data_IF_158241804527
#
_entry.id   IF_158241804527
#
_cell.length_a   1.000
_cell.length_b   1.000
_cell.length_c   1.000
_cell.angle_alpha   90.00
_cell.angle_beta   90.00
_cell.angle_gamma   90.00
#
_symmetry.space_group_name_H-M   'P 1'
#
loop_
_entity.id
_entity.type
_entity.pdbx_description
1 polymer ?
#
# COMPACT_ATOMS: atom_id res chain seq x y z
N UNK A 1 -10.03 0.80 16.34
CA UNK A 1 -10.04 1.80 17.81
C UNK A 1 -8.57 2.40 18.63
N UNK A 2 -7.54 1.77 17.55
CA UNK A 2 -6.14 1.34 18.82
C UNK A 2 -5.02 2.39 18.54
N UNK A 3 -5.25 2.97 17.55
CA UNK A 3 -3.89 3.94 17.08
C UNK A 3 -4.06 5.22 17.25
N UNK A 4 -5.08 6.25 17.60
CA UNK A 4 -5.31 7.31 18.38
C UNK A 4 -5.24 7.48 19.08
N UNK A 5 -5.84 6.21 20.69
CA UNK A 5 -5.11 6.33 21.36
C UNK A 5 -3.61 6.10 21.51
N UNK A 6 -2.76 5.59 20.83
CA UNK A 6 -1.11 5.31 21.13
C UNK A 6 -0.30 6.85 21.11
N UNK A 7 -1.45 7.73 20.21
CA UNK A 7 -0.82 9.29 20.13
C UNK A 7 -1.78 9.90 21.34
N UNK A 8 -1.89 9.27 21.83
CA UNK A 8 -2.42 9.79 23.44
C UNK A 8 -1.36 9.51 24.73
N UNK A 9 -0.38 8.38 24.52
CA UNK A 9 0.58 8.22 25.43
C UNK A 9 1.73 9.16 25.35
N UNK A 10 2.16 8.89 26.45
CA UNK A 10 3.60 10.23 26.45
C UNK A 10 4.38 9.83 25.65
N UNK A 11 4.92 8.93 25.07
CA UNK A 11 6.25 8.27 24.08
C UNK A 11 6.25 8.38 23.24
N UNK A 12 5.52 9.56 22.13
CA UNK A 12 5.62 9.07 20.72
C UNK A 12 6.93 9.03 20.28
N UNK A 13 7.22 7.68 19.49
CA UNK A 13 8.58 7.61 19.00
C UNK A 13 8.92 8.31 18.22
N UNK A 14 10.16 8.26 17.50
CA UNK A 14 10.63 9.17 16.24
C UNK A 14 10.46 8.45 15.19
N UNK A 15 10.24 6.75 15.45
CA UNK A 15 10.15 5.51 14.44
C UNK A 15 8.52 5.92 14.11
N UNK A 16 7.44 5.97 15.04
CA UNK A 16 6.37 6.02 15.03
C UNK A 16 5.83 7.36 14.17
N UNK A 17 6.71 8.55 14.28
CA UNK A 17 6.53 9.65 13.40
C UNK A 17 6.79 9.72 12.16
N UNK A 18 7.91 8.91 11.83
CA UNK A 18 8.34 8.82 10.54
C UNK A 18 7.34 7.81 9.76
N UNK A 19 6.90 7.32 10.53
CA UNK A 19 5.80 6.01 9.85
C UNK A 19 4.61 6.61 9.54
N UNK A 20 4.22 7.29 10.55
CA UNK A 20 3.08 8.91 10.24
C UNK A 20 3.13 9.11 8.90
N UNK A 21 4.33 10.38 9.14
CA UNK A 21 4.33 11.19 7.94
C UNK A 21 4.03 10.34 6.66
N UNK A 22 5.41 9.59 6.11
CA UNK A 22 5.02 8.87 4.86
C UNK A 22 3.68 8.17 4.60
N UNK A 23 3.26 7.56 5.87
CA UNK A 23 2.16 6.96 5.74
C UNK A 23 1.16 7.75 4.96
N UNK A 24 1.09 9.57 5.49
CA UNK A 24 -0.25 10.26 5.01
C UNK A 24 0.51 10.25 3.66
N UNK A 25 1.33 10.59 3.10
CA UNK A 25 2.18 10.84 1.84
C UNK A 25 1.63 9.56 1.04
N UNK A 26 1.14 8.80 1.67
CA UNK A 26 0.62 7.49 0.71
C UNK A 26 -0.98 7.71 0.78
N UNK A 27 -1.90 8.05 1.96
CA UNK A 27 -2.62 7.85 1.99
C UNK A 27 -3.12 9.05 0.92
N UNK A 28 -2.66 9.76 0.99
CA UNK A 28 -2.92 11.00 -0.15
C UNK A 28 -2.47 11.33 -1.39
N UNK A 29 -2.23 10.22 -1.55
CA UNK A 29 -1.21 9.80 -3.52
C UNK A 29 0.23 10.68 -3.83
N UNK A 30 0.46 11.18 -2.93
CA UNK A 30 1.56 12.52 -2.52
C UNK A 30 2.76 11.53 -2.78
N UNK A 31 3.10 10.51 -2.89
CA UNK A 31 4.36 9.51 -2.99
C UNK A 31 5.10 10.01 -4.07
N UNK A 32 4.40 9.70 -5.38
CA UNK A 32 4.84 10.19 -7.03
C UNK A 32 4.87 11.53 -7.11
N UNK A 33 4.68 12.12 -6.64
CA UNK A 33 5.12 14.13 -6.23
C UNK A 33 6.62 14.17 -5.69
N UNK A 34 7.21 12.98 -4.63
CA UNK A 34 8.63 13.31 -4.39
C UNK A 34 9.38 13.23 -4.99
N UNK A 35 10.80 13.66 -4.74
CA UNK A 35 11.58 13.58 -5.82
C UNK A 35 12.44 11.66 -5.62
N UNK A 36 13.45 11.12 -6.68
CA UNK A 36 13.93 9.35 -6.36
C UNK A 36 14.66 9.96 -5.09
N UNK A 37 15.58 11.34 -4.84
CA UNK A 37 16.31 11.22 -3.86
C UNK A 37 15.70 10.56 -2.25
N UNK A 38 14.61 11.78 -2.33
CA UNK A 38 13.60 12.24 -1.02
C UNK A 38 13.34 10.57 -0.53
N UNK A 39 12.54 9.83 -2.15
CA UNK A 39 11.78 8.48 -2.11
C UNK A 39 13.16 7.47 -1.73
N UNK A 40 14.19 7.38 -2.02
CA UNK A 40 15.37 6.60 -0.75
C UNK A 40 15.30 6.88 -0.04
N UNK A 41 15.78 8.10 0.67
CA UNK A 41 15.84 8.54 2.04
C UNK A 41 14.67 7.64 2.72
N UNK A 42 13.12 7.95 2.01
CA UNK A 42 12.38 7.50 3.49
C UNK A 42 12.23 6.04 3.14
N UNK A 43 12.84 5.02 1.65
CA UNK A 43 13.31 3.72 2.06
C UNK A 43 14.23 3.25 3.06
N UNK A 44 15.39 3.87 3.07
CA UNK A 44 16.40 3.45 3.83
C UNK A 44 15.74 3.77 5.44
N UNK A 45 15.07 5.04 5.72
CA UNK A 45 14.98 5.46 6.94
C UNK A 45 13.53 4.45 7.88
N UNK A 46 12.61 3.70 6.44
CA UNK A 46 11.83 2.95 6.98
C UNK A 46 12.30 1.58 7.13
N UNK A 47 13.54 1.23 6.68
CA UNK A 47 14.04 -0.01 6.94
C UNK A 47 14.95 -0.30 7.69
N UNK A 48 15.13 0.76 8.28
CA UNK A 48 15.63 1.19 10.27
C UNK A 48 14.59 0.86 11.40
N UNK A 49 13.73 0.54 10.53
CA UNK A 49 12.91 0.41 12.05
C UNK A 49 12.37 -0.34 12.29
N UNK A 50 13.08 -1.04 13.36
CA UNK A 50 12.96 -2.48 14.27
C UNK A 50 11.34 -2.71 14.83
N UNK A 51 10.20 -2.60 14.72
CA UNK A 51 8.79 -2.57 15.26
C UNK A 51 7.83 -3.92 14.60
N UNK A 52 8.04 -4.76 15.06
CA UNK A 52 7.23 -6.02 14.27
C UNK A 52 5.71 -5.93 14.68
N UNK A 53 5.31 -4.19 15.50
CA UNK A 53 3.57 -4.59 15.88
C UNK A 53 3.07 -3.52 14.45
N UNK A 54 4.27 -3.04 13.22
CA UNK A 54 4.33 -1.92 12.78
C UNK A 54 4.38 -2.20 10.96
N UNK A 55 5.00 -3.95 11.10
CA UNK A 55 5.45 -4.80 9.96
C UNK A 55 4.46 -4.41 8.84
N UNK A 56 3.77 -4.84 8.66
CA UNK A 56 2.45 -4.64 7.60
C UNK A 56 2.42 -3.24 6.85
N UNK A 57 2.70 -2.27 7.70
CA UNK A 57 2.56 -0.76 7.39
C UNK A 57 3.58 -0.33 6.33
N UNK A 58 5.09 -0.89 7.36
CA UNK A 58 6.38 -0.81 6.99
C UNK A 58 6.61 -1.33 5.56
N UNK A 59 6.13 -2.69 5.52
CA UNK A 59 6.13 -3.34 4.20
C UNK A 59 4.95 -2.77 2.98
N UNK A 60 4.14 -1.89 3.58
CA UNK A 60 2.99 -1.34 2.44
C UNK A 60 3.35 -0.25 1.71
N UNK A 61 4.06 0.54 2.77
CA UNK A 61 4.88 2.18 2.57
C UNK A 61 5.87 1.33 1.66
N UNK A 62 6.94 0.59 1.95
CA UNK A 62 8.21 0.17 1.38
C UNK A 62 8.04 -0.23 -0.26
N UNK A 63 6.40 -0.98 0.00
CA UNK A 63 6.12 -1.59 -1.84
C UNK A 63 6.27 0.02 -2.40
N UNK A 64 5.28 0.61 -1.97
CA UNK A 64 4.68 1.98 -2.79
C UNK A 64 5.79 3.27 -3.15
N UNK A 65 7.03 2.93 -2.34
CA UNK A 65 7.97 3.53 -2.84
C UNK A 65 8.77 3.22 -4.14
N UNK A 66 8.74 1.92 -3.64
CA UNK A 66 10.03 1.34 -4.61
C UNK A 66 9.19 1.17 -6.21
N UNK A 67 7.75 1.17 -6.10
CA UNK A 67 6.95 1.20 -7.12
C UNK A 67 7.19 2.90 -7.86
N UNK A 68 7.45 3.89 -7.05
CA UNK A 68 7.33 4.96 -7.75
C UNK A 68 8.89 5.05 -8.11
N UNK A 69 9.67 4.17 -7.35
CA UNK A 69 11.21 3.90 -7.94
C UNK A 69 11.42 3.51 -9.06
N UNK A 70 10.33 2.61 -9.57
CA UNK A 70 10.53 1.69 -10.76
C UNK A 70 10.89 0.70 -10.48
N UNK A 71 11.38 0.22 -9.12
CA UNK A 71 11.60 -1.02 -8.42
C UNK A 71 10.80 -2.15 -8.62
N UNK A 72 10.28 -2.43 -9.47
CA UNK A 72 8.92 -3.76 -9.73
C UNK A 72 8.99 -4.69 -8.78
N UNK A 73 10.30 -5.69 -8.98
CA UNK A 73 10.77 -6.72 -7.95
C UNK A 73 10.62 -6.63 -6.46
N UNK A 74 11.44 -5.37 -6.47
CA UNK A 74 10.96 -5.00 -4.49
C UNK A 74 9.77 -4.82 -3.85
N UNK A 75 8.90 -3.80 -5.21
CA UNK A 75 7.42 -3.28 -4.90
C UNK A 75 6.70 -4.94 -5.22
N UNK A 76 6.91 -5.94 -5.64
CA UNK A 76 5.99 -6.67 -5.79
C UNK A 76 6.08 -7.51 -4.26
N UNK A 77 7.91 -7.60 -4.03
CA UNK A 77 7.86 -8.07 -2.95
C UNK A 77 7.45 -7.74 -1.21
N UNK A 78 7.62 -6.63 -1.28
CA UNK A 78 6.92 -5.80 -0.01
C UNK A 78 5.62 -6.16 -0.10
N UNK A 79 4.95 -5.78 -1.07
CA UNK A 79 3.24 -5.49 -1.23
C UNK A 79 2.60 -7.14 -0.42
N UNK A 80 3.12 -8.66 -0.88
CA UNK A 80 3.64 -9.95 -0.77
C UNK A 80 3.57 -10.08 0.69
N UNK A 81 4.42 -9.52 1.21
CA UNK A 81 4.60 -8.96 2.59
C UNK A 81 3.15 -8.83 3.46
N UNK A 82 3.31 -7.54 3.12
CA UNK A 82 2.27 -6.63 3.65
C UNK A 82 1.18 -7.11 3.47
N UNK A 83 0.75 -7.96 2.29
CA UNK A 83 -0.51 -8.58 2.33
C UNK A 83 -0.80 -9.69 3.02
N UNK A 84 0.37 -10.48 3.57
CA UNK A 84 0.27 -11.79 4.63
C UNK A 84 0.00 -11.67 5.98
N UNK A 85 0.30 -9.47 6.22
CA UNK A 85 -0.05 -9.73 7.26
C UNK A 85 -1.22 -9.65 8.13
N UNK A 86 -1.43 -10.48 8.82
CA UNK A 86 -3.31 -11.23 9.65
C UNK A 86 -3.12 -10.28 10.46
N UNK A 87 -2.45 -9.63 11.23
CA UNK A 87 -2.50 -8.35 12.29
C UNK A 87 -3.68 -7.43 11.57
N UNK A 88 -3.24 -6.83 10.37
CA UNK A 88 -4.18 -5.77 9.84
C UNK A 88 -5.61 -6.26 9.76
N UNK A 89 -5.48 -7.35 9.78
CA UNK A 89 -6.84 -8.04 9.59
C UNK A 89 -8.01 -8.10 10.53
N UNK A 90 -7.31 -8.40 11.98
CA UNK A 90 -7.72 -8.48 13.46
C UNK A 90 -8.05 -6.91 13.47
N UNK A 91 -7.38 -5.72 13.16
CA UNK A 91 -7.34 -4.82 13.91
C UNK A 91 -8.58 -4.02 12.79
N UNK A 92 -9.14 -4.49 11.76
CA UNK A 92 -10.10 -3.38 10.66
C UNK A 92 -9.11 -2.38 10.24
N UNK A 93 -7.91 -2.85 9.60
CA UNK A 93 -7.00 -1.99 8.98
C UNK A 93 -6.91 -2.08 7.47
N UNK A 94 -6.51 -0.87 6.84
CA UNK A 94 -6.78 -0.92 5.45
C UNK A 94 -5.00 -1.49 4.93
N UNK A 95 -4.20 -1.93 5.89
CA UNK A 95 -2.76 -1.81 5.11
C UNK A 95 -3.06 -3.28 4.47
N UNK A 96 -3.65 -4.51 4.61
CA UNK A 96 -3.71 -5.76 4.17
C UNK A 96 -4.70 -5.74 2.56
N UNK A 97 -5.70 -4.80 2.82
CA UNK A 97 -6.64 -4.39 1.94
C UNK A 97 -6.00 -3.88 0.65
N UNK A 98 -5.33 -2.54 1.11
CA UNK A 98 -4.54 -2.06 -0.06
C UNK A 98 -3.52 -2.62 -0.28
N UNK A 99 -3.10 -3.40 0.75
CA UNK A 99 -1.91 -4.45 0.01
C UNK A 99 -2.00 -4.92 -1.37
N UNK A 100 -2.98 -5.71 -1.24
CA UNK A 100 -3.63 -6.39 -2.30
C UNK A 100 -3.76 -5.42 -3.79
N UNK A 101 -4.49 -4.19 -3.31
CA UNK A 101 -5.06 -3.38 -4.19
C UNK A 101 -3.60 -3.04 -4.82
N UNK A 102 -2.64 -2.69 -4.20
CA UNK A 102 -1.30 -1.71 -4.71
C UNK A 102 -0.49 -2.84 -5.48
N UNK A 103 -0.22 -4.31 -5.63
CA UNK A 103 0.05 -5.68 -5.78
C UNK A 103 -0.23 -5.51 -7.28
N UNK A 104 -1.95 -5.56 -7.31
CA UNK A 104 -2.50 -5.75 -8.39
C UNK A 104 -2.22 -4.45 -9.44
N UNK A 105 -2.43 -3.53 -8.98
CA UNK A 105 -1.70 -1.73 -9.50
C UNK A 105 -0.32 -2.73 -10.45
N UNK A 106 0.10 -2.93 -9.57
CA UNK A 106 1.47 -3.60 -10.40
C UNK A 106 1.81 -4.56 -11.07
N UNK A 107 0.89 -5.29 -10.80
CA UNK A 107 0.95 -6.73 -11.90
C UNK A 107 0.18 -6.34 -13.43
N UNK A 108 -0.68 -5.21 -12.95
CA UNK A 108 -1.37 -4.54 -14.31
C UNK A 108 -0.91 -4.18 -15.39
N UNK A 109 0.03 -3.24 -14.64
CA UNK A 109 1.18 -2.59 -15.77
C UNK A 109 2.32 -3.50 -16.40
N UNK A 110 1.93 -4.96 -16.10
CA UNK A 110 3.01 -6.05 -17.20
C UNK A 110 2.15 -6.69 -17.86
N UNK A 111 2.17 -6.70 -19.19
CA UNK A 111 1.46 -7.44 -20.06
C UNK A 111 0.93 -8.99 -19.48
N UNK A 112 2.20 -9.59 -18.99
CA UNK A 112 2.18 -10.74 -19.16
C UNK A 112 1.37 -11.36 -17.67
N UNK A 113 1.47 -10.34 -16.47
CA UNK A 113 0.44 -10.51 -15.29
C UNK A 113 -0.66 -9.77 -15.17
N UNK A 114 -1.39 -8.76 -16.31
CA UNK A 114 -2.07 -8.30 -16.29
C UNK A 114 -3.48 -8.60 -15.92
N UNK A 115 -3.97 -10.61 -16.67
CA UNK A 115 -4.63 -11.25 -16.20
C UNK A 115 -4.57 -11.00 -14.89
N UNK A 116 -3.85 -11.84 -13.82
CA UNK A 116 -3.59 -11.94 -12.69
C UNK A 116 -3.85 -10.77 -11.90
N UNK A 117 -3.45 -9.53 -12.45
CA UNK A 117 -3.55 -8.51 -11.82
C UNK A 117 -5.02 -8.21 -11.12
N UNK A 118 -5.99 -9.07 -12.52
CA UNK A 118 -7.40 -7.88 -12.88
C UNK A 118 -8.09 -9.51 -11.73
N UNK A 119 -7.75 -10.50 -11.48
CA UNK A 119 -8.28 -10.90 -10.71
C UNK A 119 -7.95 -11.06 -9.69
N UNK A 120 -6.73 -10.10 -9.00
CA UNK A 120 -6.84 -9.86 -7.85
C UNK A 120 -7.23 -8.79 -7.22
N UNK A 121 -7.60 -7.97 -8.20
CA UNK A 121 -8.68 -6.57 -7.96
C UNK A 121 -10.02 -7.43 -7.58
N UNK A 122 -10.53 -8.24 -8.47
CA UNK A 122 -11.95 -8.82 -8.08
C UNK A 122 -11.82 -9.43 -6.58
N UNK A 123 -11.05 -10.06 -6.62
CA UNK A 123 -11.14 -11.10 -5.26
C UNK A 123 -10.81 -9.73 -3.84
N UNK A 124 -9.77 -9.12 -4.16
CA UNK A 124 -9.76 -8.37 -3.03
C UNK A 124 -10.89 -7.41 -3.13
N UNK A 125 -12.01 -7.30 -3.88
CA UNK A 125 -13.71 -6.83 -3.38
C UNK A 125 -14.65 -8.11 -2.63
N UNK A 126 -14.49 -9.32 -2.73
CA UNK A 126 -14.95 -10.52 -2.15
C UNK A 126 -14.25 -10.65 -0.14
N UNK A 127 -13.34 -10.58 -0.59
CA UNK A 127 -12.19 -11.43 0.69
C UNK A 127 -12.03 -10.15 1.84
N UNK A 128 -12.79 -8.52 1.28
CA UNK A 128 -12.49 -7.31 2.15
C UNK A 128 -13.78 -6.69 1.93
N UNK A 129 -14.95 -7.69 1.92
CA UNK A 129 -16.26 -7.21 2.14
C UNK A 129 -16.87 -7.23 3.53
N UNK A 130 -17.26 -5.75 4.08
CA UNK A 130 -17.88 -5.53 5.10
C UNK A 130 -16.83 -4.49 6.24
N UNK A 131 -15.95 -4.24 5.49
CA UNK A 131 -14.33 -3.96 6.12
C UNK A 131 -14.52 -2.12 6.37
N UNK A 132 -14.64 -1.26 7.01
CA UNK A 132 -14.81 -0.13 7.47
C UNK A 132 -14.63 1.37 6.23
N UNK A 133 -13.61 0.67 5.22
CA UNK A 133 -13.12 1.20 4.38
C UNK A 133 -13.11 0.37 3.11
N UNK A 134 -13.98 -0.42 2.69
CA UNK A 134 -14.56 -0.96 1.39
C UNK A 134 -14.78 -0.15 0.32
N UNK A 135 -15.60 0.99 0.61
CA UNK A 135 -16.22 1.72 -0.26
C UNK A 135 -15.00 2.19 -1.19
N UNK A 136 -13.88 2.95 -0.07
CA UNK A 136 -12.83 3.43 -0.44
C UNK A 136 -11.70 2.48 -1.42
N UNK A 137 -12.45 1.47 -0.94
CA UNK A 137 -11.03 0.65 -1.59
C UNK A 137 -11.75 0.12 -2.89
N UNK A 138 -13.22 0.02 -2.96
CA UNK A 138 -13.87 -0.27 -4.27
C UNK A 138 -13.92 0.92 -4.93
N UNK A 139 -13.47 2.69 -5.03
CA UNK A 139 -12.77 3.11 -5.56
C UNK A 139 -12.11 3.17 -6.48
N UNK A 140 -10.71 2.63 -4.86
CA UNK A 140 -9.73 3.02 -5.88
C UNK A 140 -9.46 1.50 -7.03
N UNK A 141 -9.90 0.90 -6.50
CA UNK A 141 -10.09 -0.54 -7.83
C UNK A 141 -11.06 0.13 -9.00
N UNK A 142 -11.94 0.54 -8.91
CA UNK A 142 -12.89 1.03 -10.40
C UNK A 142 -11.91 2.38 -10.86
N UNK A 143 -11.74 2.94 -10.23
CA UNK A 143 -10.79 3.90 -10.87
C UNK A 143 -9.27 3.04 -11.58
N UNK A 144 -8.72 2.27 -10.70
CA UNK A 144 -8.06 1.33 -11.79
C UNK A 144 -8.28 0.44 -12.93
N UNK A 145 -9.17 -0.18 -12.91
CA UNK A 145 -9.76 -0.84 -13.67
C UNK A 145 -10.29 0.33 -14.96
N UNK A 146 -10.43 0.93 -15.12
CA UNK A 146 -11.38 2.09 -16.17
C UNK A 146 -10.22 2.79 -16.92
N UNK A 147 -9.11 3.52 -16.03
CA UNK A 147 -7.94 3.43 -16.51
C UNK A 147 -7.67 3.24 -17.56
N UNK A 148 -7.43 1.47 -17.52
CA UNK A 148 -6.63 0.42 -18.49
C UNK A 148 -7.43 0.16 -19.50
N UNK A 149 -9.33 0.16 -19.65
CA UNK A 149 -10.17 0.24 -20.68
C UNK A 149 -10.10 1.56 -21.65
N UNK A 150 -9.38 2.60 -20.67
CA UNK A 150 -9.19 3.93 -21.72
C UNK A 150 -8.23 3.34 -22.50
N UNK A 151 -6.74 3.19 -21.64
CA UNK A 151 -5.76 2.76 -22.10
C UNK A 151 -5.23 1.67 -23.60
N UNK A 152 -6.46 0.40 -23.13
CA UNK A 152 -6.44 -0.18 -24.44
C UNK A 152 -7.55 0.21 -25.30
N UNK A 153 -7.90 1.57 -25.61
CA UNK A 153 -9.29 2.23 -26.58
C UNK A 153 -8.12 3.06 -27.40
N UNK A 154 -7.07 3.60 -26.93
CA UNK A 154 -6.27 4.34 -27.93
C UNK A 154 -5.51 3.35 -29.24
N UNK A 155 -5.75 4.40 -30.81
CA UNK A 155 -5.49 3.38 -31.43
C UNK A 155 -3.58 3.32 -32.02
#
# INVERSE_FOLDING_TARGET
MKRAEKLRTPSLSKELCILSVIEILYLWKALPNCSTAKLQTMSQVLQGIDDASCEGLKNLLLGSINRCLHNTNDAIQFFQLAARDEVGHLSNSYVQPYSCYELACVLLNTPESAGKGRMLMLQAKEDFAGYDFENRLHVRIHSALASMTAAAAQP
#
